data_IF_909369836284
#
_entry.id   IF_909369836284
#
_cell.length_a   1.000
_cell.length_b   1.000
_cell.length_c   1.000
_cell.angle_alpha   90.00
_cell.angle_beta   90.00
_cell.angle_gamma   90.00
#
_symmetry.space_group_name_H-M   'P 1'
#
loop_
_entity.id
_entity.type
_entity.pdbx_description
1 polymer ?
#
# COMPACT_ATOMS: atom_id res chain seq x y z
N UNK A 1 7.74 0.21 0.16
CA UNK A 1 6.33 -1.02 -0.06
C UNK A 1 4.93 -0.11 -0.33
N UNK A 2 4.61 0.88 0.14
CA UNK A 2 3.65 2.39 -0.39
C UNK A 2 3.92 2.79 -1.34
N UNK A 3 5.44 2.57 -1.93
CA UNK A 3 6.16 3.34 -2.89
C UNK A 3 5.97 2.46 -3.95
N UNK A 4 5.57 1.46 -3.74
CA UNK A 4 5.75 -0.08 -4.88
C UNK A 4 4.09 -0.48 -5.00
N UNK A 5 3.18 0.34 -4.74
CA UNK A 5 1.82 0.13 -5.22
C UNK A 5 1.44 1.57 -5.24
N UNK A 6 -0.05 1.64 -6.66
CA UNK A 6 -1.03 2.40 -7.36
C UNK A 6 -2.14 2.12 -6.94
N UNK A 7 -2.52 1.11 -6.09
CA UNK A 7 -3.91 1.39 -5.41
C UNK A 7 -4.56 2.41 -4.83
N UNK A 8 -3.69 2.87 -3.62
CA UNK A 8 -4.24 4.31 -3.64
C UNK A 8 -4.36 5.16 -4.41
N UNK A 9 -4.42 5.24 -5.14
CA UNK A 9 -4.59 6.13 -6.71
C UNK A 9 -5.74 6.33 -7.35
N UNK A 10 -7.01 6.70 -7.46
CA UNK A 10 -8.36 6.62 -8.22
C UNK A 10 -8.38 6.20 -9.32
N UNK A 11 -9.10 4.87 -9.67
CA UNK A 11 -9.01 4.04 -10.96
C UNK A 11 -7.73 3.08 -10.91
N UNK A 12 -7.21 2.87 -10.15
CA UNK A 12 -5.95 1.33 -10.37
C UNK A 12 -6.89 0.81 -9.20
N UNK A 13 -6.94 -0.34 -8.98
CA UNK A 13 -6.76 -1.58 -8.68
C UNK A 13 -6.21 -2.59 -8.94
N UNK A 14 -6.11 -3.46 -8.19
CA UNK A 14 -5.42 -5.03 -8.42
C UNK A 14 -4.70 -5.04 -9.91
N UNK A 15 -6.01 -5.40 -10.46
CA UNK A 15 -5.36 -5.71 -11.85
C UNK A 15 -4.78 -4.34 -12.82
N UNK A 16 -5.15 -3.17 -12.69
CA UNK A 16 -4.36 -2.19 -13.47
C UNK A 16 -3.03 -2.40 -13.02
N UNK A 17 -2.64 -2.33 -11.62
CA UNK A 17 -1.23 -2.25 -10.78
C UNK A 17 -0.78 -3.45 -11.43
N UNK A 18 -0.96 -4.57 -11.45
CA UNK A 18 -0.49 -5.86 -12.20
C UNK A 18 0.36 -5.31 -13.84
N UNK A 19 -1.00 -5.17 -14.44
CA UNK A 19 -0.61 -4.57 -15.56
C UNK A 19 0.17 -3.84 -15.79
N UNK A 20 0.84 -2.69 -14.74
CA UNK A 20 1.44 -1.66 -14.64
C UNK A 20 3.07 -1.99 -13.78
N UNK A 21 3.16 -3.57 -13.32
CA UNK A 21 4.12 -4.14 -12.84
C UNK A 21 4.37 -4.88 -14.10
N UNK A 22 3.69 -5.28 -15.14
CA UNK A 22 4.01 -6.54 -16.41
C UNK A 22 4.58 -5.09 -17.14
N UNK A 23 4.22 -4.08 -17.03
CA UNK A 23 5.33 -2.78 -17.64
C UNK A 23 6.24 -2.33 -17.06
N UNK A 24 6.98 -2.88 -16.47
CA UNK A 24 7.99 -2.24 -15.52
C UNK A 24 7.80 -1.17 -15.04
N UNK A 25 6.61 -0.58 -14.66
CA UNK A 25 6.61 0.71 -13.97
C UNK A 25 6.08 -0.47 -12.10
N UNK A 26 7.30 -0.41 -11.41
CA UNK A 26 6.57 -1.28 -10.42
C UNK A 26 6.95 -0.36 -8.87
N UNK A 27 7.54 1.03 -9.27
CA UNK A 27 7.50 2.05 -7.87
C UNK A 27 7.27 3.15 -8.40
N UNK A 28 6.68 3.93 -7.71
CA UNK A 28 6.59 5.72 -7.79
C UNK A 28 7.86 6.31 -8.30
N UNK A 29 8.94 5.57 -8.83
CA UNK A 29 10.12 6.31 -9.06
C UNK A 29 9.98 5.73 -10.75
N UNK A 30 9.93 4.66 -10.79
CA UNK A 30 9.33 3.85 -12.13
C UNK A 30 8.58 4.96 -12.88
N UNK A 31 7.17 4.95 -12.04
CA UNK A 31 6.31 6.14 -12.52
C UNK A 31 6.31 7.75 -12.91
N UNK A 32 7.59 7.60 -12.42
CA UNK A 32 8.30 9.50 -12.09
C UNK A 32 8.75 9.42 -13.54
N UNK A 33 9.56 8.77 -13.95
CA UNK A 33 10.68 8.46 -15.17
C UNK A 33 10.03 7.97 -16.45
N UNK A 34 8.38 8.22 -16.64
CA UNK A 34 7.92 7.45 -17.52
C UNK A 34 7.67 8.98 -18.21
N UNK A 35 7.27 9.36 -19.64
CA UNK A 35 6.92 10.05 -20.40
C UNK A 35 5.67 10.19 -20.09
N UNK A 36 4.82 11.37 -20.41
CA UNK A 36 3.21 11.41 -20.68
C UNK A 36 2.85 10.72 -21.84
N UNK A 37 3.69 10.40 -22.76
CA UNK A 37 2.78 9.40 -23.67
C UNK A 37 2.87 8.10 -23.43
N UNK A 38 3.90 7.53 -22.19
CA UNK A 38 3.41 6.05 -22.16
C UNK A 38 2.91 6.26 -21.24
N UNK A 39 1.97 6.77 -20.17
CA UNK A 39 1.59 6.87 -19.12
C UNK A 39 0.18 6.68 -19.53
N UNK A 40 0.07 8.25 -21.00
CA UNK A 40 -1.48 7.74 -21.31
C UNK A 40 -1.58 6.14 -21.85
N UNK A 41 -1.04 5.96 -22.46
CA UNK A 41 -1.70 4.34 -23.18
C UNK A 41 -1.74 3.45 -21.99
N UNK A 42 -1.35 3.63 -20.69
CA UNK A 42 -1.39 2.48 -19.45
C UNK A 42 -3.02 3.52 -18.94
N UNK A 43 -3.72 4.59 -19.29
CA UNK A 43 -4.60 5.14 -18.64
C UNK A 43 -4.78 6.10 -16.72
N UNK A 44 -2.74 5.90 -17.20
CA UNK A 44 -2.77 6.97 -15.21
C UNK A 44 -2.73 8.24 -15.10
N UNK A 45 -2.86 8.93 -16.35
CA UNK A 45 -3.00 10.13 -16.31
C UNK A 45 -4.29 11.08 -17.20
N UNK A 46 -5.16 9.91 -16.88
CA UNK A 46 -6.38 10.32 -17.49
C UNK A 46 -6.88 11.68 -16.43
N UNK A 47 -6.04 12.64 -16.73
CA UNK A 47 -6.74 13.44 -15.58
C UNK A 47 -8.56 13.67 -15.48
N UNK A 48 -9.43 12.80 -16.01
CA UNK A 48 -10.20 13.04 -16.04
C UNK A 48 -11.24 12.32 -15.24
N UNK A 49 -10.32 11.17 -14.73
CA UNK A 49 -10.53 9.97 -13.47
C UNK A 49 -10.23 10.84 -12.29
N UNK A 50 -9.28 11.72 -12.25
CA UNK A 50 -8.95 12.79 -10.91
C UNK A 50 -8.08 11.78 -10.00
N UNK A 51 -6.87 11.20 -11.15
CA UNK A 51 -5.62 10.81 -10.53
C UNK A 51 -5.06 11.57 -9.48
N UNK A 52 -5.06 11.48 -8.15
CA UNK A 52 -3.99 11.86 -6.86
C UNK A 52 -2.83 12.60 -8.03
N UNK A 53 -2.43 13.29 -8.25
CA UNK A 53 -0.60 13.42 -8.52
C UNK A 53 0.71 12.74 -7.50
N UNK A 54 0.79 12.31 -7.82
CA UNK A 54 2.43 11.71 -6.98
C UNK A 54 3.06 12.16 -6.30
N UNK A 55 3.01 13.64 -6.35
CA UNK A 55 3.59 14.46 -5.27
C UNK A 55 2.70 14.61 -4.09
N UNK A 56 1.65 14.41 -4.06
CA UNK A 56 0.83 13.90 -2.92
C UNK A 56 0.87 12.84 -1.94
N UNK A 57 0.54 11.59 -2.64
CA UNK A 57 1.46 10.07 -1.73
C UNK A 57 2.62 10.42 -1.78
N UNK A 58 3.74 11.24 -2.18
CA UNK A 58 4.86 11.77 -1.61
C UNK A 58 4.70 12.45 -0.67
N UNK A 59 4.21 13.34 -0.58
CA UNK A 59 4.46 14.26 0.92
C UNK A 59 3.52 13.92 1.45
N UNK A 60 2.84 12.72 1.81
CA UNK A 60 1.83 11.58 2.67
C UNK A 60 2.76 10.80 3.17
N UNK A 61 4.18 10.24 1.92
CA UNK A 61 4.75 9.63 2.93
C UNK A 61 5.78 10.21 3.51
N UNK A 62 6.13 11.25 3.52
CA UNK A 62 7.28 12.31 3.75
C UNK A 62 6.51 12.65 5.65
N UNK A 63 5.73 12.55 5.65
CA UNK A 63 5.17 13.20 6.73
C UNK A 63 4.59 11.98 8.03
N UNK A 64 4.46 10.82 7.42
CA UNK A 64 3.61 9.50 7.46
C UNK A 64 2.70 9.86 7.94
N UNK A 65 1.50 10.30 7.37
CA UNK A 65 0.06 10.35 7.12
C UNK A 65 -0.35 8.91 6.98
N UNK A 66 -0.64 7.93 7.71
CA UNK A 66 -0.95 6.71 7.79
C UNK A 66 -2.43 6.89 7.29
N UNK A 67 -3.21 8.12 7.54
CA UNK A 67 -4.80 8.15 7.74
C UNK A 67 -4.78 8.44 5.68
N UNK A 68 -4.16 9.18 5.30
CA UNK A 68 -4.13 9.67 3.61
C UNK A 68 -4.42 7.92 2.83
N UNK A 69 -3.23 6.91 3.48
CA UNK A 69 -3.39 5.32 2.70
C UNK A 69 -4.41 4.87 2.89
N UNK A 70 -4.38 4.64 4.37
CA UNK A 70 -6.13 4.17 4.98
C UNK A 70 -7.43 4.50 4.38
N UNK A 71 -7.80 5.73 4.25
CA UNK A 71 -9.03 6.43 3.10
C UNK A 71 -9.06 5.99 1.79
N UNK A 72 -7.78 5.41 1.30
CA UNK A 72 -7.48 4.79 -0.16
C UNK A 72 -7.21 3.94 -0.10
N UNK A 73 -6.54 3.20 0.58
CA UNK A 73 -6.48 1.62 0.31
C UNK A 73 -7.65 1.03 -0.05
N UNK A 74 -7.62 -0.19 -0.61
CA UNK A 74 -8.55 -1.41 0.15
C UNK A 74 -7.73 -1.63 1.54
N UNK A 75 -8.63 -2.18 2.28
CA UNK A 75 -8.41 -3.08 3.92
C UNK A 75 -7.76 -4.47 3.72
N UNK A 76 -7.62 -5.05 2.71
CA UNK A 76 -6.99 -6.03 2.45
C UNK A 76 -5.77 -5.96 2.01
N UNK A 77 -5.06 -4.31 1.49
CA UNK A 77 -3.26 -3.68 1.12
C UNK A 77 -3.17 -3.05 2.44
N UNK A 78 -3.81 -2.96 3.35
CA UNK A 78 -3.60 -2.45 4.50
C UNK A 78 -1.81 -2.54 4.98
N UNK A 79 -1.55 -4.30 5.21
CA UNK A 79 -0.36 -4.23 5.55
C UNK A 79 0.73 -3.63 4.99
N UNK A 80 0.24 -2.91 4.10
CA UNK A 80 1.68 -1.88 3.08
C UNK A 80 2.00 -0.63 4.07
N UNK A 81 0.69 0.11 4.65
CA UNK A 81 0.41 1.21 5.53
C UNK A 81 1.55 0.91 6.85
N UNK A 82 1.10 -0.62 7.45
CA UNK A 82 2.12 -1.47 8.50
C UNK A 82 3.17 -1.22 7.83
N UNK A 83 3.66 -1.98 7.29
CA UNK A 83 5.22 -1.86 6.97
C UNK A 83 5.53 -0.79 6.51
N UNK A 84 4.81 0.32 5.85
CA UNK A 84 5.18 2.06 5.12
C UNK A 84 5.52 2.78 6.46
N UNK A 85 5.24 2.60 7.48
CA UNK A 85 5.82 3.02 9.14
C UNK A 85 6.04 2.56 10.00
N UNK A 86 6.78 1.36 10.35
CA UNK A 86 7.21 0.95 11.27
C UNK A 86 7.36 1.27 13.00
N UNK A 87 7.92 2.27 12.53
CA UNK A 87 8.11 3.31 13.59
C UNK A 87 6.71 3.63 14.63
N UNK A 88 5.81 3.79 13.49
CA UNK A 88 4.05 3.40 14.42
C UNK A 88 3.68 2.72 14.34
N UNK A 89 4.29 1.32 13.90
CA UNK A 89 3.49 0.37 13.87
C UNK A 89 3.81 -1.03 14.67
N UNK A 90 2.96 -1.41 15.81
CA UNK A 90 2.86 -2.66 16.45
C UNK A 90 2.70 -3.73 15.63
N UNK A 91 2.81 -5.28 15.64
CA UNK A 91 2.93 -5.88 15.56
C UNK A 91 2.29 -7.22 16.19
N UNK A 92 1.11 -7.54 16.50
CA UNK A 92 0.49 -8.44 17.50
C UNK A 92 0.36 -9.58 17.01
N UNK A 93 0.98 -10.38 17.63
CA UNK A 93 1.17 -12.54 16.80
C UNK A 93 0.57 -12.88 18.11
N UNK A 94 -0.59 -13.92 17.68
CA UNK A 94 -1.96 -14.30 18.79
C UNK A 94 -1.38 -15.63 18.43
N UNK A 95 -0.41 -16.13 19.00
CA UNK A 95 -0.65 -17.91 19.12
C UNK A 95 -1.55 -18.72 20.12
N UNK A 96 -2.79 -19.80 19.50
CA UNK A 96 -3.13 -20.40 20.40
C UNK A 96 -1.99 -21.49 21.32
N UNK A 97 -1.75 -21.80 22.32
CA UNK A 97 -1.04 -22.78 22.93
C UNK A 97 -1.66 -23.50 23.59
N UNK A 98 -2.46 -24.99 22.54
CA UNK A 98 -2.98 -25.99 22.87
C UNK A 98 -2.02 -27.15 24.03
N UNK A 99 -2.02 -26.66 24.87
CA UNK A 99 -1.01 -27.62 25.68
C UNK A 99 -1.78 -28.61 26.77
N UNK A 100 -3.18 -28.53 26.83
CA UNK A 100 -3.73 -29.50 28.17
C UNK A 100 -5.23 -29.81 27.29
N UNK A 101 -5.97 -30.93 27.11
CA UNK A 101 -7.52 -30.60 26.93
C UNK A 101 -8.46 -29.76 28.31
N UNK A 102 -8.98 -28.89 27.43
CA UNK A 102 -10.03 -28.35 28.58
C UNK A 102 -9.49 -26.65 29.38
N UNK A 103 -7.63 -26.51 28.78
CA UNK A 103 -7.35 -25.35 29.22
C UNK A 103 -7.20 -24.25 27.45
N UNK A 104 -8.00 -23.12 27.62
CA UNK A 104 -7.51 -22.17 26.60
C UNK A 104 -6.75 -21.45 27.19
N UNK A 105 -5.54 -21.33 26.71
CA UNK A 105 -4.18 -20.60 27.07
C UNK A 105 -3.94 -19.76 25.61
N UNK A 106 -3.76 -18.85 25.87
CA UNK A 106 -3.43 -17.92 24.22
C UNK A 106 -2.10 -17.01 24.84
N UNK A 107 -1.26 -17.27 24.03
CA UNK A 107 0.20 -16.55 23.71
C UNK A 107 0.18 -15.56 22.84
N UNK A 108 0.47 -14.33 23.42
CA UNK A 108 0.44 -13.00 22.60
C UNK A 108 1.57 -12.32 22.90
N UNK A 109 2.48 -11.93 21.72
CA UNK A 109 3.73 -11.31 21.58
C UNK A 109 3.45 -10.04 20.81
N UNK A 110 3.94 -9.18 20.77
CA UNK A 110 4.25 -7.36 20.77
C UNK A 110 5.22 -7.35 20.08
N UNK A 111 5.74 -7.32 18.48
CA UNK A 111 6.64 -6.63 17.94
C UNK A 111 6.68 -4.91 17.53
N UNK A 112 7.47 -4.45 17.71
CA UNK A 112 7.60 -2.62 17.18
C UNK A 112 9.25 -2.62 16.79
#
# INVERSE_FOLDING_TARGET
MLTYTFQHMRGIGAKKERELWRSGITSWEDLASRTQVQLSMFNVLDEKNGHIPLHESQRALEIEDADFFAHRLPRQEYYRIALGFPTKTLFLDIERVGLVEGSDEWLVSVFG
#
